data_IF_307021451227
#
_entry.id   IF_307021451227
#
_cell.length_a   1.000
_cell.length_b   1.000
_cell.length_c   1.000
_cell.angle_alpha   90.00
_cell.angle_beta   90.00
_cell.angle_gamma   90.00
#
_symmetry.space_group_name_H-M   'P 1'
#
loop_
_entity.id
_entity.type
_entity.pdbx_description
1 polymer ?
2 polymer ?
3 polymer ?
4 polymer ?
5 non-polymer ?
6 non-polymer ?
7 non-polymer ?
8 water ?
#
loop_
_entity_poly.entity_id
_entity_poly.type
_entity_poly.pdbx_seq_one_letter_code
_entity_poly.pdbx_strand_id
2 'polydeoxyribonucleotide' '(DC)(DG)(DG)(DC)(DA)(DA)(DT)(DA)(DC)(DG)' ?
3 'polydeoxyribonucleotide' '(DC)(DG)(DT)(DA)(DT)' ?
4 'polydeoxyribonucleotide' '(DG)(DC)(DC)(DG)' ?
#
# COMPACT_ATOMS: atom_id res chain seq x y z
N UNK A 10 -3.99 -24.90 -3.43
CA UNK A 10 -3.06 -23.80 -3.63
C UNK A 10 -2.26 -23.53 -2.35
N UNK A 11 -1.06 -22.95 -2.49
CA UNK A 11 -0.19 -22.69 -1.34
C UNK A 11 -0.80 -21.71 -0.33
N UNK A 12 -0.40 -21.83 0.93
CA UNK A 12 -0.98 -21.05 2.01
C UNK A 12 -0.49 -19.61 2.04
N UNK A 13 0.74 -19.38 1.58
CA UNK A 13 1.31 -18.04 1.56
C UNK A 13 1.02 -17.33 0.23
N UNK A 14 0.68 -16.06 0.31
CA UNK A 14 0.35 -15.27 -0.87
C UNK A 14 1.58 -15.03 -1.75
N UNK A 15 2.75 -15.14 -1.14
CA UNK A 15 4.00 -14.95 -1.87
C UNK A 15 4.40 -16.20 -2.64
N UNK A 16 3.64 -17.28 -2.45
CA UNK A 16 3.89 -18.53 -3.16
C UNK A 16 3.00 -18.67 -4.39
N UNK A 17 2.08 -17.74 -4.56
CA UNK A 17 1.13 -17.80 -5.67
C UNK A 17 1.05 -16.47 -6.41
N UNK A 18 0.93 -16.55 -7.75
CA UNK A 18 0.74 -15.34 -8.56
C UNK A 18 -0.64 -14.73 -8.31
N UNK A 19 -0.68 -13.41 -8.15
CA UNK A 19 -1.94 -12.71 -7.94
C UNK A 19 -2.03 -11.51 -8.87
N UNK A 20 -2.81 -11.64 -9.96
CA UNK A 20 -2.96 -10.58 -10.95
C UNK A 20 -3.77 -9.41 -10.40
N UNK A 21 -3.62 -8.24 -11.02
CA UNK A 21 -4.35 -7.05 -10.61
C UNK A 21 -5.86 -7.26 -10.74
N UNK A 22 -6.26 -7.85 -11.86
CA UNK A 22 -7.66 -8.18 -12.09
C UNK A 22 -7.85 -9.69 -12.09
N UNK A 23 -8.98 -10.15 -11.57
CA UNK A 23 -9.23 -11.57 -11.45
C UNK A 23 -10.69 -11.94 -11.74
N UNK A 24 -11.14 -13.05 -11.15
CA UNK A 24 -12.44 -13.61 -11.50
C UNK A 24 -13.36 -13.78 -10.29
N UNK A 25 -12.99 -13.14 -9.19
CA UNK A 25 -13.79 -13.17 -7.97
C UNK A 25 -13.82 -11.81 -7.29
N UNK A 26 -13.98 -10.76 -8.10
CA UNK A 26 -13.93 -9.39 -7.61
C UNK A 26 -14.97 -9.12 -6.53
N UNK A 27 -16.22 -9.50 -6.80
CA UNK A 27 -17.31 -9.28 -5.87
C UNK A 27 -17.10 -9.94 -4.52
N UNK A 28 -16.68 -11.20 -4.55
CA UNK A 28 -16.47 -11.97 -3.31
C UNK A 28 -15.34 -11.39 -2.47
N UNK A 29 -14.20 -11.10 -3.11
CA UNK A 29 -13.04 -10.58 -2.40
C UNK A 29 -13.31 -9.20 -1.81
N UNK A 30 -14.07 -8.39 -2.55
CA UNK A 30 -14.40 -7.04 -2.08
C UNK A 30 -15.23 -7.08 -0.81
N UNK A 31 -16.09 -8.09 -0.70
CA UNK A 31 -16.93 -8.23 0.49
C UNK A 31 -16.10 -8.62 1.70
N UNK A 32 -15.14 -9.51 1.50
CA UNK A 32 -14.26 -9.96 2.57
C UNK A 32 -13.33 -8.85 3.06
N UNK A 33 -12.92 -7.99 2.14
CA UNK A 33 -12.01 -6.90 2.46
C UNK A 33 -12.71 -5.78 3.23
N UNK A 34 -14.03 -5.70 3.08
CA UNK A 34 -14.81 -4.76 3.86
C UNK A 34 -14.83 -5.21 5.32
N UNK A 35 -14.92 -6.53 5.53
CA UNK A 35 -14.87 -7.10 6.87
C UNK A 35 -13.48 -6.92 7.47
N UNK A 36 -12.46 -7.07 6.64
CA UNK A 36 -11.08 -6.85 7.08
C UNK A 36 -10.88 -5.40 7.50
N UNK A 37 -11.39 -4.49 6.68
CA UNK A 37 -11.30 -3.06 6.94
C UNK A 37 -12.05 -2.70 8.21
N UNK A 38 -13.21 -3.33 8.40
CA UNK A 38 -14.03 -3.09 9.59
C UNK A 38 -13.34 -3.65 10.83
N UNK A 39 -12.66 -4.77 10.66
CA UNK A 39 -11.94 -5.42 11.75
C UNK A 39 -10.82 -4.53 12.27
N UNK A 40 -10.11 -3.88 11.35
CA UNK A 40 -9.04 -2.98 11.69
C UNK A 40 -9.54 -1.73 12.39
N UNK A 41 -10.79 -1.38 12.15
CA UNK A 41 -11.40 -0.23 12.80
C UNK A 41 -11.74 -0.54 14.24
N UNK A 42 -11.78 -1.82 14.58
CA UNK A 42 -12.09 -2.25 15.94
C UNK A 42 -10.84 -2.78 16.63
N UNK A 43 -9.68 -2.57 16.01
CA UNK A 43 -8.42 -2.99 16.60
C UNK A 43 -8.16 -4.48 16.50
N UNK A 44 -9.03 -5.19 15.80
CA UNK A 44 -8.89 -6.63 15.62
C UNK A 44 -7.93 -6.95 14.47
N UNK A 45 -6.64 -6.81 14.74
CA UNK A 45 -5.61 -7.01 13.72
C UNK A 45 -5.54 -8.46 13.25
N UNK A 46 -5.93 -9.39 14.11
CA UNK A 46 -5.92 -10.80 13.74
C UNK A 46 -7.01 -11.11 12.72
N UNK A 47 -8.20 -10.58 12.96
CA UNK A 47 -9.33 -10.80 12.06
C UNK A 47 -9.16 -10.08 10.73
N UNK A 48 -8.53 -8.90 10.78
CA UNK A 48 -8.21 -8.16 9.56
C UNK A 48 -7.30 -8.98 8.67
N UNK A 49 -6.33 -9.63 9.28
CA UNK A 49 -5.32 -10.40 8.56
C UNK A 49 -5.95 -11.61 7.86
N UNK A 50 -6.79 -12.33 8.58
CA UNK A 50 -7.43 -13.52 8.03
C UNK A 50 -8.34 -13.18 6.84
N UNK A 51 -9.18 -12.17 7.03
CA UNK A 51 -10.09 -11.72 5.97
C UNK A 51 -9.31 -11.23 4.75
N UNK A 52 -8.16 -10.61 4.98
CA UNK A 52 -7.29 -10.18 3.90
C UNK A 52 -6.72 -11.38 3.15
N UNK A 53 -6.24 -12.37 3.91
CA UNK A 53 -5.71 -13.59 3.33
C UNK A 53 -6.77 -14.33 2.53
N UNK A 54 -7.96 -14.46 3.11
CA UNK A 54 -9.07 -15.16 2.47
C UNK A 54 -9.45 -14.51 1.15
N UNK A 55 -9.44 -13.17 1.13
CA UNK A 55 -9.76 -12.42 -0.07
C UNK A 55 -8.68 -12.61 -1.13
N UNK A 56 -7.42 -12.63 -0.70
CA UNK A 56 -6.30 -12.78 -1.61
C UNK A 56 -6.31 -14.15 -2.27
N UNK A 57 -6.77 -15.16 -1.53
CA UNK A 57 -6.87 -16.51 -2.05
C UNK A 57 -7.82 -16.54 -3.25
N UNK A 58 -8.96 -15.86 -3.11
CA UNK A 58 -9.94 -15.78 -4.19
C UNK A 58 -9.37 -15.03 -5.40
N UNK A 59 -8.52 -14.04 -5.15
CA UNK A 59 -7.87 -13.29 -6.22
C UNK A 59 -6.95 -14.18 -7.05
N UNK A 60 -6.41 -15.22 -6.42
CA UNK A 60 -5.42 -16.08 -7.06
C UNK A 60 -6.05 -17.24 -7.80
N UNK A 61 -7.36 -17.44 -7.60
CA UNK A 61 -8.08 -18.52 -8.28
C UNK A 61 -8.17 -18.24 -9.78
N UNK A 62 -8.10 -19.31 -10.59
CA UNK A 62 -8.09 -19.18 -12.05
C UNK A 62 -9.48 -19.01 -12.66
N UNK A 63 -10.52 -19.11 -11.85
CA UNK A 63 -11.90 -19.05 -12.34
C UNK A 63 -12.86 -18.66 -11.22
N UNK A 64 -14.04 -18.12 -11.58
CA UNK A 64 -15.01 -17.70 -10.55
C UNK A 64 -15.46 -18.82 -9.63
N UNK A 65 -15.74 -18.48 -8.38
CA UNK A 65 -16.35 -19.42 -7.44
C UNK A 65 -17.85 -19.40 -7.63
N UNK A 66 -18.44 -20.58 -7.86
CA UNK A 66 -19.87 -20.68 -8.11
C UNK A 66 -20.58 -21.51 -7.04
N UNK A 67 -19.85 -22.44 -6.43
CA UNK A 67 -20.43 -23.28 -5.39
C UNK A 67 -19.60 -23.24 -4.11
N UNK A 68 -20.23 -23.53 -2.98
CA UNK A 68 -19.55 -23.51 -1.68
C UNK A 68 -18.53 -24.64 -1.58
N UNK A 69 -18.76 -25.72 -2.32
CA UNK A 69 -17.87 -26.88 -2.28
C UNK A 69 -16.50 -26.56 -2.85
N UNK A 70 -16.44 -25.52 -3.69
CA UNK A 70 -15.18 -25.11 -4.30
C UNK A 70 -14.26 -24.42 -3.29
N UNK A 71 -14.81 -24.11 -2.11
CA UNK A 71 -14.04 -23.47 -1.06
C UNK A 71 -13.32 -24.48 -0.19
N UNK A 72 -13.71 -25.74 -0.29
CA UNK A 72 -13.09 -26.81 0.49
C UNK A 72 -11.64 -27.00 0.10
N UNK A 73 -10.76 -27.04 1.10
CA UNK A 73 -9.34 -27.22 0.86
C UNK A 73 -8.58 -25.91 0.76
N UNK A 74 -9.29 -24.84 0.43
CA UNK A 74 -8.67 -23.53 0.30
C UNK A 74 -8.20 -23.00 1.64
N UNK A 75 -6.96 -22.48 1.68
CA UNK A 75 -6.37 -21.92 2.91
C UNK A 75 -7.12 -20.69 3.40
N UNK A 76 -7.14 -20.51 4.72
CA UNK A 76 -7.72 -19.33 5.36
C UNK A 76 -9.21 -19.16 5.09
N UNK A 77 -9.89 -20.26 4.79
CA UNK A 77 -11.34 -20.24 4.63
C UNK A 77 -12.00 -21.16 5.67
N UNK A 78 -12.37 -20.59 6.79
CA UNK A 78 -13.02 -21.33 7.86
C UNK A 78 -14.52 -21.07 7.87
N UNK A 79 -15.12 -21.09 9.05
CA UNK A 79 -16.56 -20.94 9.19
C UNK A 79 -17.06 -19.59 8.73
N UNK A 80 -16.42 -18.52 9.20
CA UNK A 80 -16.90 -17.16 8.95
C UNK A 80 -16.77 -16.76 7.49
N UNK A 81 -15.59 -16.94 6.92
CA UNK A 81 -15.33 -16.54 5.54
C UNK A 81 -16.17 -17.33 4.54
N UNK A 82 -16.40 -18.61 4.83
CA UNK A 82 -17.20 -19.46 3.96
C UNK A 82 -18.67 -19.10 4.04
N UNK A 83 -19.09 -18.66 5.22
CA UNK A 83 -20.47 -18.23 5.44
C UNK A 83 -20.75 -16.97 4.61
N UNK A 84 -19.78 -16.07 4.57
CA UNK A 84 -19.88 -14.85 3.80
C UNK A 84 -20.03 -15.14 2.31
N UNK A 85 -19.21 -16.04 1.81
CA UNK A 85 -19.24 -16.42 0.40
C UNK A 85 -20.55 -17.14 0.06
N UNK A 86 -21.01 -18.00 0.97
CA UNK A 86 -22.22 -18.77 0.79
C UNK A 86 -23.43 -17.89 0.54
N UNK A 87 -23.60 -16.86 1.38
CA UNK A 87 -24.72 -15.94 1.25
C UNK A 87 -24.64 -15.15 -0.05
N UNK A 88 -23.42 -14.79 -0.44
CA UNK A 88 -23.20 -14.03 -1.66
C UNK A 88 -23.55 -14.86 -2.90
N UNK A 89 -23.22 -16.14 -2.86
CA UNK A 89 -23.50 -17.04 -3.97
C UNK A 89 -24.99 -17.37 -4.05
N UNK A 90 -25.67 -17.30 -2.91
CA UNK A 90 -27.06 -17.72 -2.83
C UNK A 90 -28.06 -16.57 -2.90
N UNK A 91 -27.68 -15.43 -2.33
CA UNK A 91 -28.60 -14.30 -2.21
C UNK A 91 -28.10 -13.05 -2.91
N UNK A 92 -26.86 -13.07 -3.36
CA UNK A 92 -26.28 -11.94 -4.07
C UNK A 92 -25.72 -10.89 -3.12
N UNK A 93 -26.09 -10.97 -1.85
CA UNK A 93 -25.58 -10.07 -0.83
C UNK A 93 -25.27 -10.83 0.46
N UNK A 94 -24.35 -10.27 1.25
CA UNK A 94 -24.07 -10.82 2.57
C UNK A 94 -24.60 -9.88 3.64
N UNK A 95 -25.48 -10.39 4.49
CA UNK A 95 -26.17 -9.59 5.51
C UNK A 95 -25.22 -8.81 6.40
N UNK A 96 -24.17 -9.48 6.88
CA UNK A 96 -23.19 -8.84 7.76
C UNK A 96 -22.44 -7.71 7.03
N UNK A 97 -22.03 -7.98 5.80
CA UNK A 97 -21.30 -7.00 5.00
C UNK A 97 -22.11 -5.73 4.79
N UNK A 98 -23.39 -5.90 4.45
CA UNK A 98 -24.27 -4.76 4.22
C UNK A 98 -24.51 -3.98 5.50
N UNK A 99 -24.59 -4.68 6.62
CA UNK A 99 -24.78 -4.04 7.92
C UNK A 99 -23.57 -3.18 8.27
N UNK A 100 -22.39 -3.63 7.87
CA UNK A 100 -21.16 -2.89 8.09
C UNK A 100 -21.15 -1.61 7.25
N UNK A 101 -21.52 -1.74 5.98
CA UNK A 101 -21.59 -0.59 5.08
C UNK A 101 -22.44 0.54 5.64
N UNK A 102 -23.65 0.19 6.06
CA UNK A 102 -24.63 1.19 6.50
C UNK A 102 -24.26 1.87 7.81
N UNK A 103 -23.57 1.14 8.69
CA UNK A 103 -23.31 1.60 10.05
C UNK A 103 -22.57 2.94 10.09
N UNK A 104 -22.96 3.77 11.05
CA UNK A 104 -22.35 5.08 11.25
C UNK A 104 -20.88 4.93 11.66
N UNK A 105 -20.61 3.87 12.44
CA UNK A 105 -19.26 3.59 12.92
C UNK A 105 -18.28 3.37 11.77
N UNK A 106 -18.62 2.46 10.86
CA UNK A 106 -17.74 2.11 9.75
C UNK A 106 -17.50 3.29 8.81
N UNK A 107 -18.57 3.96 8.41
CA UNK A 107 -18.47 5.07 7.47
C UNK A 107 -17.64 6.22 8.03
N UNK A 108 -17.81 6.48 9.32
CA UNK A 108 -17.06 7.55 9.98
C UNK A 108 -15.59 7.19 10.11
N UNK A 109 -15.32 5.99 10.62
CA UNK A 109 -13.94 5.52 10.78
C UNK A 109 -13.22 5.47 9.45
N UNK A 110 -13.92 5.05 8.40
CA UNK A 110 -13.33 5.01 7.06
C UNK A 110 -13.03 6.41 6.57
N UNK A 111 -13.94 7.34 6.83
CA UNK A 111 -13.77 8.74 6.43
C UNK A 111 -12.60 9.39 7.15
N UNK A 112 -12.47 9.10 8.44
CA UNK A 112 -11.43 9.70 9.26
C UNK A 112 -10.05 9.10 8.97
N UNK A 113 -10.00 7.78 8.83
CA UNK A 113 -8.73 7.08 8.66
C UNK A 113 -8.08 7.34 7.30
N UNK A 114 -8.88 7.79 6.33
CA UNK A 114 -8.35 8.07 5.00
C UNK A 114 -7.73 9.46 4.95
N UNK A 115 -7.81 10.18 6.05
CA UNK A 115 -7.19 11.49 6.15
C UNK A 115 -5.70 11.32 6.41
N UNK A 116 -4.87 12.04 5.66
CA UNK A 116 -3.43 11.98 5.85
C UNK A 116 -3.05 12.53 7.21
N UNK A 117 -2.50 11.66 8.06
CA UNK A 117 -2.12 12.06 9.40
C UNK A 117 -3.05 11.50 10.46
N UNK A 118 -4.04 10.74 10.01
CA UNK A 118 -5.03 10.15 10.93
C UNK A 118 -5.07 8.64 10.82
N UNK A 119 -4.86 7.96 11.93
CA UNK A 119 -4.93 6.51 11.99
C UNK A 119 -6.19 6.04 12.71
N UNK A 120 -6.21 4.76 13.06
CA UNK A 120 -7.38 4.15 13.70
C UNK A 120 -7.58 4.70 15.11
N UNK A 121 -6.50 4.81 15.87
CA UNK A 121 -6.56 5.28 17.25
C UNK A 121 -7.12 6.70 17.35
N UNK A 122 -6.66 7.58 16.47
CA UNK A 122 -7.12 8.96 16.45
C UNK A 122 -8.57 9.05 15.97
N UNK A 123 -8.89 8.26 14.95
CA UNK A 123 -10.24 8.23 14.39
C UNK A 123 -11.24 7.75 15.42
N UNK A 124 -10.88 6.71 16.15
CA UNK A 124 -11.74 6.13 17.18
C UNK A 124 -12.04 7.14 18.28
N UNK A 125 -11.01 7.86 18.71
CA UNK A 125 -11.15 8.86 19.76
C UNK A 125 -12.08 9.99 19.32
N UNK A 126 -11.94 10.40 18.05
CA UNK A 126 -12.79 11.44 17.48
C UNK A 126 -14.25 10.98 17.41
N UNK A 127 -14.44 9.71 17.06
CA UNK A 127 -15.78 9.13 17.00
C UNK A 127 -16.42 9.07 18.38
N UNK A 128 -15.60 8.77 19.38
CA UNK A 128 -16.08 8.67 20.76
C UNK A 128 -16.36 10.04 21.37
N UNK A 129 -15.91 11.10 20.69
CA UNK A 129 -16.14 12.45 21.17
C UNK A 129 -17.34 13.09 20.49
N UNK A 130 -17.91 12.40 19.51
CA UNK A 130 -19.11 12.87 18.84
C UNK A 130 -18.86 13.45 17.46
N UNK A 131 -17.61 13.47 17.03
CA UNK A 131 -17.26 13.98 15.72
C UNK A 131 -17.63 12.98 14.62
N UNK A 132 -18.21 13.49 13.53
CA UNK A 132 -18.70 12.61 12.47
C UNK A 132 -18.24 13.04 11.08
N UNK A 133 -18.10 14.34 10.87
CA UNK A 133 -17.76 14.86 9.54
C UNK A 133 -16.43 15.62 9.53
N UNK A 134 -16.00 16.02 8.35
CA UNK A 134 -14.74 16.74 8.18
C UNK A 134 -14.84 18.17 8.71
N UNK A 135 -16.00 18.78 8.54
CA UNK A 135 -16.23 20.14 9.03
C UNK A 135 -16.21 20.17 10.55
N UNK A 136 -16.52 19.04 11.17
CA UNK A 136 -16.42 18.92 12.63
C UNK A 136 -14.96 19.05 13.05
N UNK A 137 -14.07 18.46 12.26
CA UNK A 137 -12.63 18.53 12.53
C UNK A 137 -12.11 19.93 12.25
N UNK A 138 -12.71 20.60 11.27
CA UNK A 138 -12.31 21.96 10.92
C UNK A 138 -12.84 22.96 11.94
N UNK A 139 -13.86 22.56 12.69
CA UNK A 139 -14.46 23.43 13.70
C UNK A 139 -13.53 23.62 14.89
N UNK A 140 -12.63 22.66 15.09
CA UNK A 140 -11.66 22.75 16.18
C UNK A 140 -10.25 22.49 15.68
N UNK A 141 -9.64 23.48 15.02
CA UNK A 141 -8.29 23.36 14.44
C UNK A 141 -7.20 23.35 15.50
N UNK A 142 -7.55 23.67 16.74
CA UNK A 142 -6.59 23.77 17.83
C UNK A 142 -5.94 22.42 18.15
N UNK A 143 -6.74 21.36 18.08
CA UNK A 143 -6.25 20.02 18.42
C UNK A 143 -5.88 19.22 17.17
N UNK A 144 -5.41 19.90 16.14
CA UNK A 144 -4.97 19.24 14.92
C UNK A 144 -3.47 19.43 14.69
N UNK A 145 -2.79 18.32 14.37
CA UNK A 145 -1.37 18.38 14.05
C UNK A 145 -1.18 18.96 12.65
N UNK A 146 0.03 19.39 12.35
CA UNK A 146 0.32 20.01 11.05
C UNK A 146 0.14 19.04 9.90
N UNK A 147 0.39 17.76 10.16
CA UNK A 147 0.19 16.72 9.16
C UNK A 147 -1.30 16.50 8.91
N UNK A 148 -2.08 16.58 9.97
CA UNK A 148 -3.53 16.44 9.87
C UNK A 148 -4.17 17.68 9.26
N UNK A 149 -3.61 18.84 9.56
CA UNK A 149 -4.08 20.09 8.98
C UNK A 149 -3.91 20.06 7.47
N UNK A 150 -2.78 19.54 7.01
CA UNK A 150 -2.52 19.38 5.58
C UNK A 150 -3.41 18.30 4.99
N UNK A 151 -3.69 17.28 5.79
CA UNK A 151 -4.54 16.17 5.35
C UNK A 151 -5.96 16.63 5.09
N UNK A 152 -6.48 17.49 5.96
CA UNK A 152 -7.81 18.05 5.77
C UNK A 152 -7.80 19.12 4.69
N UNK A 153 -6.66 19.80 4.57
CA UNK A 153 -6.50 20.90 3.61
C UNK A 153 -6.68 20.41 2.17
N UNK A 154 -6.01 19.31 1.83
CA UNK A 154 -6.04 18.80 0.47
C UNK A 154 -6.82 17.49 0.34
N UNK A 155 -7.70 17.23 1.30
CA UNK A 155 -8.43 15.96 1.35
C UNK A 155 -9.22 15.66 0.08
N UNK A 156 -9.85 16.68 -0.49
CA UNK A 156 -10.66 16.51 -1.69
C UNK A 156 -9.80 16.04 -2.87
N UNK A 157 -8.65 16.69 -3.06
CA UNK A 157 -7.73 16.30 -4.12
C UNK A 157 -7.14 14.91 -3.87
N UNK A 158 -6.83 14.62 -2.60
CA UNK A 158 -6.21 13.35 -2.25
C UNK A 158 -7.20 12.20 -2.36
N UNK A 159 -8.49 12.51 -2.34
CA UNK A 159 -9.53 11.50 -2.49
C UNK A 159 -9.78 11.21 -3.97
N UNK A 160 -9.20 12.04 -4.83
CA UNK A 160 -9.33 11.87 -6.27
C UNK A 160 -8.25 10.92 -6.79
N UNK A 161 -8.67 9.88 -7.52
CA UNK A 161 -7.74 8.87 -8.07
C UNK A 161 -6.62 9.48 -8.92
N UNK A 162 -5.40 9.01 -8.70
CA UNK A 162 -4.25 9.44 -9.49
C UNK A 162 -4.11 8.53 -10.71
N UNK A 163 -4.01 9.12 -11.89
CA UNK A 163 -3.95 8.35 -13.13
C UNK A 163 -2.51 8.11 -13.58
N UNK A 164 -2.34 7.22 -14.55
CA UNK A 164 -1.03 6.90 -15.10
C UNK A 164 -0.37 8.13 -15.73
N UNK A 165 -1.17 8.95 -16.41
CA UNK A 165 -0.67 10.16 -17.04
C UNK A 165 -0.10 11.12 -16.01
N UNK A 166 -0.68 11.12 -14.82
CA UNK A 166 -0.20 11.94 -13.72
C UNK A 166 1.15 11.42 -13.23
N UNK A 167 1.30 10.11 -13.17
CA UNK A 167 2.53 9.47 -12.71
C UNK A 167 3.70 9.83 -13.62
N UNK A 168 3.46 9.77 -14.93
CA UNK A 168 4.49 10.09 -15.91
C UNK A 168 4.98 11.52 -15.78
N UNK A 169 4.04 12.43 -15.56
CA UNK A 169 4.38 13.84 -15.37
C UNK A 169 5.17 14.06 -14.09
N UNK A 170 4.74 13.39 -13.02
CA UNK A 170 5.41 13.49 -11.73
C UNK A 170 6.82 12.91 -11.78
N UNK A 171 6.96 11.74 -12.41
CA UNK A 171 8.26 11.10 -12.51
C UNK A 171 9.24 11.95 -13.31
N UNK A 172 8.73 12.61 -14.35
CA UNK A 172 9.55 13.51 -15.16
C UNK A 172 10.03 14.68 -14.30
N UNK A 173 9.17 15.14 -13.41
CA UNK A 173 9.49 16.22 -12.50
C UNK A 173 10.54 15.78 -11.47
N UNK A 174 10.31 14.62 -10.85
CA UNK A 174 11.20 14.11 -9.83
C UNK A 174 12.58 13.79 -10.40
N UNK A 175 12.61 13.17 -11.58
CA UNK A 175 13.87 12.85 -12.24
C UNK A 175 14.69 14.11 -12.54
N UNK A 176 14.00 15.21 -12.82
CA UNK A 176 14.66 16.48 -13.10
C UNK A 176 15.35 17.03 -11.87
N UNK A 177 14.63 17.03 -10.75
CA UNK A 177 15.17 17.54 -9.49
C UNK A 177 16.30 16.66 -8.97
N UNK A 178 16.07 15.35 -8.99
CA UNK A 178 17.06 14.38 -8.54
C UNK A 178 18.33 14.47 -9.38
N UNK A 179 18.16 14.61 -10.69
CA UNK A 179 19.28 14.73 -11.60
C UNK A 179 20.16 15.94 -11.29
N UNK A 180 19.51 17.05 -10.97
CA UNK A 180 20.22 18.27 -10.63
C UNK A 180 20.82 18.20 -9.23
N UNK A 181 20.22 17.36 -8.38
CA UNK A 181 20.68 17.21 -7.00
C UNK A 181 21.89 16.29 -6.92
N UNK A 182 21.93 15.28 -7.79
CA UNK A 182 23.02 14.33 -7.81
C UNK A 182 23.16 13.66 -9.17
N UNK A 183 24.22 14.00 -9.90
CA UNK A 183 24.52 13.39 -11.21
C UNK A 183 24.68 11.88 -11.10
N UNK A 184 23.90 11.14 -11.89
CA UNK A 184 23.99 9.69 -11.92
C UNK A 184 22.92 9.01 -11.09
N UNK A 185 22.26 9.79 -10.24
CA UNK A 185 21.20 9.25 -9.39
C UNK A 185 19.98 8.87 -10.24
N UNK A 186 19.43 7.70 -9.97
CA UNK A 186 18.32 7.17 -10.76
C UNK A 186 17.01 7.21 -9.99
N UNK A 187 15.90 7.23 -10.72
CA UNK A 187 14.58 7.26 -10.10
C UNK A 187 13.74 6.08 -10.59
N UNK A 188 13.25 5.27 -9.65
CA UNK A 188 12.45 4.10 -9.99
C UNK A 188 11.03 4.21 -9.44
N UNK A 189 10.04 4.09 -10.33
CA UNK A 189 8.65 4.06 -9.92
C UNK A 189 8.34 2.75 -9.19
N UNK A 190 7.83 2.85 -7.97
CA UNK A 190 7.44 1.68 -7.20
C UNK A 190 5.97 1.73 -6.85
N UNK A 191 5.61 1.15 -5.71
CA UNK A 191 4.24 1.18 -5.24
C UNK A 191 3.29 0.38 -6.10
N UNK A 192 2.00 0.69 -6.01
CA UNK A 192 0.98 -0.02 -6.75
C UNK A 192 1.07 0.17 -8.24
N UNK A 193 1.61 1.31 -8.67
CA UNK A 193 1.72 1.61 -10.09
C UNK A 193 2.75 0.70 -10.78
N UNK A 194 3.77 0.28 -10.03
CA UNK A 194 4.75 -0.67 -10.57
C UNK A 194 4.09 -2.04 -10.74
N UNK A 195 3.09 -2.32 -9.91
CA UNK A 195 2.36 -3.58 -10.01
C UNK A 195 1.36 -3.55 -11.17
N UNK A 196 1.28 -2.42 -11.86
CA UNK A 196 0.47 -2.32 -13.06
C UNK A 196 -0.88 -1.65 -12.87
N UNK A 197 -1.06 -0.97 -11.74
CA UNK A 197 -2.33 -0.29 -11.48
C UNK A 197 -2.49 0.93 -12.39
N UNK A 198 -3.71 1.13 -12.88
CA UNK A 198 -4.00 2.24 -13.77
C UNK A 198 -4.41 3.49 -12.99
N UNK A 199 -4.81 3.29 -11.73
CA UNK A 199 -5.13 4.42 -10.86
C UNK A 199 -4.70 4.12 -9.42
N UNK A 200 -4.42 5.18 -8.67
CA UNK A 200 -3.98 5.03 -7.29
C UNK A 200 -4.30 6.25 -6.43
N UNK A 201 -3.96 6.16 -5.15
CA UNK A 201 -4.21 7.25 -4.22
C UNK A 201 -2.93 8.04 -3.95
N UNK A 202 -1.81 7.54 -4.44
CA UNK A 202 -0.53 8.20 -4.29
C UNK A 202 0.48 7.67 -5.29
N UNK A 203 1.67 8.26 -5.31
CA UNK A 203 2.76 7.79 -6.17
C UNK A 203 4.03 7.57 -5.35
N UNK A 204 4.66 6.42 -5.55
CA UNK A 204 5.87 6.09 -4.80
C UNK A 204 7.09 6.00 -5.71
N UNK A 205 8.18 6.63 -5.29
CA UNK A 205 9.44 6.60 -6.05
C UNK A 205 10.60 6.13 -5.19
N UNK A 206 11.47 5.32 -5.78
CA UNK A 206 12.68 4.86 -5.11
C UNK A 206 13.91 5.42 -5.80
N UNK A 207 14.77 6.08 -5.03
CA UNK A 207 15.94 6.75 -5.57
C UNK A 207 17.24 6.13 -5.06
N UNK A 208 18.20 5.95 -5.97
CA UNK A 208 19.49 5.40 -5.58
C UNK A 208 20.61 5.94 -6.50
N UNK A 209 21.83 5.47 -6.26
CA UNK A 209 22.98 5.88 -7.05
C UNK A 209 23.94 4.70 -7.18
N UNK A 210 24.47 4.48 -8.40
CA UNK A 210 25.34 3.33 -8.68
C UNK A 210 26.57 3.28 -7.79
N UNK A 211 27.14 4.44 -7.45
CA UNK A 211 28.29 4.50 -6.56
C UNK A 211 27.83 4.52 -5.11
N UNK A 212 28.13 3.44 -4.39
CA UNK A 212 27.72 3.28 -2.99
C UNK A 212 28.18 4.44 -2.11
N UNK A 213 27.23 5.04 -1.38
CA UNK A 213 27.53 6.13 -0.47
C UNK A 213 27.20 7.50 -1.02
N UNK A 214 27.13 7.61 -2.34
CA UNK A 214 26.86 8.90 -2.98
C UNK A 214 25.43 9.37 -2.73
N UNK A 215 24.54 8.43 -2.38
CA UNK A 215 23.14 8.74 -2.18
C UNK A 215 22.89 9.42 -0.83
N UNK A 216 23.93 9.49 -0.01
CA UNK A 216 23.82 10.10 1.32
C UNK A 216 23.57 11.61 1.21
N UNK A 217 22.62 12.09 2.00
CA UNK A 217 22.28 13.51 2.03
C UNK A 217 21.67 13.99 0.73
N UNK A 218 20.98 13.10 0.02
CA UNK A 218 20.39 13.44 -1.27
C UNK A 218 19.02 14.08 -1.14
N UNK A 219 18.18 13.53 -0.27
CA UNK A 219 16.80 13.99 -0.12
C UNK A 219 16.66 15.49 0.18
N UNK A 220 17.45 16.04 1.13
CA UNK A 220 17.32 17.49 1.35
C UNK A 220 17.62 18.31 0.10
N UNK A 221 18.58 17.87 -0.70
CA UNK A 221 18.93 18.55 -1.95
C UNK A 221 17.78 18.45 -2.95
N UNK A 222 17.14 17.29 -2.99
CA UNK A 222 16.02 17.07 -3.89
C UNK A 222 14.81 17.91 -3.49
N UNK A 223 14.52 17.94 -2.19
CA UNK A 223 13.39 18.69 -1.66
C UNK A 223 13.53 20.18 -1.90
N UNK A 224 14.75 20.69 -1.70
CA UNK A 224 15.03 22.11 -1.89
C UNK A 224 14.76 22.55 -3.33
N UNK A 225 15.25 21.76 -4.28
CA UNK A 225 15.08 22.07 -5.69
C UNK A 225 13.63 21.93 -6.13
N UNK A 226 12.89 21.07 -5.44
CA UNK A 226 11.46 20.90 -5.72
C UNK A 226 10.65 22.06 -5.16
N UNK A 227 11.04 22.54 -3.98
CA UNK A 227 10.39 23.69 -3.38
C UNK A 227 10.68 24.97 -4.15
N UNK A 228 11.88 25.06 -4.71
CA UNK A 228 12.28 26.22 -5.50
C UNK A 228 11.43 26.34 -6.76
N UNK A 229 10.91 25.21 -7.23
CA UNK A 229 10.03 25.20 -8.38
C UNK A 229 8.57 25.41 -7.94
N UNK A 230 8.37 25.58 -6.64
CA UNK A 230 7.05 25.81 -6.08
C UNK A 230 6.13 24.64 -6.29
N UNK A 231 6.64 23.43 -6.07
CA UNK A 231 5.89 22.21 -6.33
C UNK A 231 5.55 21.44 -5.06
N UNK A 232 6.01 21.94 -3.91
CA UNK A 232 5.76 21.25 -2.65
C UNK A 232 4.75 21.99 -1.78
N UNK A 233 3.59 21.36 -1.58
CA UNK A 233 2.55 21.92 -0.72
C UNK A 233 2.76 21.46 0.72
N UNK A 234 3.43 20.32 0.88
CA UNK A 234 3.72 19.75 2.19
C UNK A 234 4.79 18.67 2.06
N UNK A 235 5.67 18.59 3.06
CA UNK A 235 6.68 17.54 3.10
C UNK A 235 7.25 17.38 4.52
N UNK A 258 16.53 7.26 4.16
CA UNK A 258 15.77 8.51 4.24
C UNK A 258 14.52 8.47 3.37
N UNK A 259 13.38 8.78 3.97
CA UNK A 259 12.13 8.85 3.23
C UNK A 259 11.56 10.26 3.31
N UNK A 260 10.60 10.56 2.43
CA UNK A 260 9.98 11.89 2.42
C UNK A 260 8.53 11.81 1.93
N UNK A 261 7.60 12.01 2.85
CA UNK A 261 6.18 11.97 2.53
C UNK A 261 5.70 13.35 2.11
N UNK A 262 5.52 13.53 0.80
CA UNK A 262 5.23 14.86 0.26
C UNK A 262 3.83 14.98 -0.33
N UNK A 263 3.36 16.22 -0.43
CA UNK A 263 2.16 16.53 -1.19
C UNK A 263 2.54 17.47 -2.33
N UNK A 264 2.53 16.95 -3.55
CA UNK A 264 2.96 17.70 -4.72
C UNK A 264 1.85 18.55 -5.31
N UNK A 265 2.25 19.66 -5.93
CA UNK A 265 1.32 20.47 -6.72
C UNK A 265 1.44 20.06 -8.18
N UNK A 266 0.46 19.31 -8.66
CA UNK A 266 0.51 18.75 -10.01
C UNK A 266 -0.29 19.59 -11.01
N UNK A 267 0.40 20.16 -12.01
CA UNK A 267 -0.22 20.97 -13.06
C UNK A 267 -1.34 20.23 -13.81
N UNK A 268 -2.51 20.85 -13.88
CA UNK A 268 -3.64 20.31 -14.61
C UNK A 268 -4.05 21.27 -15.72
N UNK A 269 -4.85 20.81 -16.69
CA UNK A 269 -5.34 21.72 -17.74
C UNK A 269 -6.06 22.95 -17.18
N UNK A 270 -5.36 24.07 -17.10
CA UNK A 270 -5.95 25.31 -16.64
C UNK A 270 -5.91 25.49 -15.13
N UNK A 271 -5.42 24.47 -14.43
CA UNK A 271 -5.35 24.52 -12.97
C UNK A 271 -4.33 23.54 -12.42
N UNK A 272 -4.60 23.00 -11.23
CA UNK A 272 -3.71 22.03 -10.61
C UNK A 272 -4.43 21.28 -9.48
N UNK A 273 -3.84 20.18 -9.05
CA UNK A 273 -4.38 19.40 -7.94
C UNK A 273 -3.27 18.83 -7.08
N UNK A 274 -3.57 18.57 -5.81
CA UNK A 274 -2.58 18.03 -4.89
C UNK A 274 -2.47 16.51 -5.00
N UNK A 275 -1.23 16.01 -4.98
CA UNK A 275 -0.98 14.58 -5.09
C UNK A 275 0.03 14.11 -4.04
N UNK A 276 -0.32 13.05 -3.32
CA UNK A 276 0.59 12.43 -2.36
C UNK A 276 1.73 11.73 -3.09
N UNK A 277 2.95 12.11 -2.76
CA UNK A 277 4.14 11.49 -3.35
C UNK A 277 5.14 11.10 -2.27
N UNK A 278 5.64 9.88 -2.35
CA UNK A 278 6.64 9.39 -1.40
C UNK A 278 7.99 9.19 -2.06
N UNK A 279 9.02 9.83 -1.51
CA UNK A 279 10.37 9.70 -2.03
C UNK A 279 11.25 8.92 -1.06
N UNK A 280 11.84 7.83 -1.54
CA UNK A 280 12.69 6.99 -0.72
C UNK A 280 14.07 6.84 -1.34
N UNK A 281 15.10 7.03 -0.51
CA UNK A 281 16.48 6.89 -0.96
C UNK A 281 17.13 5.70 -0.28
N UNK A 282 17.85 4.89 -1.05
CA UNK A 282 18.55 3.74 -0.52
C UNK A 282 19.88 3.55 -1.24
N UNK A 283 20.88 3.01 -0.52
CA UNK A 283 22.14 2.65 -1.19
C UNK A 283 21.92 1.52 -2.18
N UNK A 284 22.67 1.50 -3.28
CA UNK A 284 22.45 0.52 -4.34
C UNK A 284 22.59 -0.91 -3.84
N UNK A 285 23.39 -1.09 -2.78
CA UNK A 285 23.57 -2.41 -2.18
C UNK A 285 22.27 -2.93 -1.59
N UNK A 286 21.42 -2.03 -1.11
CA UNK A 286 20.16 -2.40 -0.48
C UNK A 286 18.97 -2.11 -1.40
N UNK A 287 19.25 -1.60 -2.59
CA UNK A 287 18.22 -1.23 -3.55
C UNK A 287 17.22 -2.36 -3.87
N UNK A 288 17.70 -3.57 -4.17
CA UNK A 288 16.71 -4.62 -4.50
C UNK A 288 15.80 -4.98 -3.33
N UNK A 289 16.27 -4.79 -2.10
CA UNK A 289 15.43 -5.02 -0.93
C UNK A 289 14.42 -3.89 -0.77
N UNK A 290 14.86 -2.67 -1.03
CA UNK A 290 13.98 -1.50 -0.96
C UNK A 290 12.95 -1.53 -2.09
N UNK A 291 13.37 -2.02 -3.25
CA UNK A 291 12.47 -2.14 -4.39
C UNK A 291 11.36 -3.17 -4.10
N UNK A 292 11.77 -4.32 -3.58
CA UNK A 292 10.83 -5.39 -3.25
C UNK A 292 9.80 -4.93 -2.22
N UNK A 293 10.29 -4.30 -1.16
CA UNK A 293 9.43 -3.85 -0.09
C UNK A 293 8.45 -2.76 -0.48
N UNK A 294 8.91 -1.82 -1.31
CA UNK A 294 8.10 -0.67 -1.67
C UNK A 294 7.23 -0.90 -2.91
N UNK A 295 7.41 -2.04 -3.57
CA UNK A 295 6.57 -2.40 -4.70
C UNK A 295 5.29 -3.07 -4.20
N UNK A 296 5.42 -3.81 -3.10
CA UNK A 296 4.27 -4.41 -2.46
C UNK A 296 3.79 -5.70 -3.10
N UNK A 297 2.51 -6.02 -2.92
CA UNK A 297 1.58 -5.20 -2.15
C UNK A 297 1.81 -5.33 -0.65
N UNK A 298 1.02 -4.60 0.13
CA UNK A 298 1.14 -4.62 1.59
C UNK A 298 1.03 -6.05 2.12
N UNK A 299 -0.04 -6.74 1.73
CA UNK A 299 -0.27 -8.11 2.16
C UNK A 299 0.82 -9.05 1.64
N UNK A 300 1.24 -8.83 0.39
CA UNK A 300 2.29 -9.65 -0.22
C UNK A 300 3.58 -9.61 0.60
N UNK A 301 3.95 -8.41 1.04
CA UNK A 301 5.18 -8.23 1.82
C UNK A 301 5.06 -8.87 3.20
N UNK A 302 3.88 -8.76 3.81
CA UNK A 302 3.64 -9.38 5.12
C UNK A 302 3.77 -10.90 5.00
N UNK A 303 3.11 -11.47 4.00
CA UNK A 303 3.17 -12.89 3.73
C UNK A 303 4.60 -13.34 3.42
N UNK A 304 5.31 -12.51 2.67
CA UNK A 304 6.68 -12.80 2.27
C UNK A 304 7.62 -12.83 3.47
N UNK A 305 7.42 -11.88 4.38
CA UNK A 305 8.25 -11.79 5.58
C UNK A 305 7.86 -12.85 6.60
N UNK A 306 6.58 -13.21 6.61
CA UNK A 306 6.12 -14.29 7.48
C UNK A 306 6.64 -15.63 6.97
N UNK A 307 6.66 -15.80 5.65
CA UNK A 307 7.19 -17.01 5.03
C UNK A 307 8.68 -17.14 5.30
N UNK A 308 9.39 -16.03 5.18
CA UNK A 308 10.84 -16.02 5.36
C UNK A 308 11.25 -16.48 6.75
N UNK A 309 10.52 -16.02 7.76
CA UNK A 309 10.86 -16.33 9.14
C UNK A 309 10.37 -17.71 9.57
N UNK A 310 9.11 -18.01 9.26
CA UNK A 310 8.49 -19.24 9.73
C UNK A 310 8.92 -20.49 8.96
N UNK A 311 9.20 -20.32 7.67
CA UNK A 311 9.49 -21.47 6.80
C UNK A 311 10.96 -21.58 6.43
N UNK A 312 11.70 -20.48 6.52
CA UNK A 312 13.10 -20.47 6.09
C UNK A 312 14.04 -20.04 7.21
N UNK A 313 13.48 -19.58 8.32
CA UNK A 313 14.27 -19.13 9.44
C UNK A 313 15.13 -17.93 9.08
N UNK A 314 14.62 -17.09 8.20
CA UNK A 314 15.35 -15.91 7.75
C UNK A 314 14.56 -14.63 8.03
N UNK A 315 15.26 -13.57 8.38
CA UNK A 315 14.61 -12.31 8.73
C UNK A 315 14.69 -11.31 7.59
N UNK A 316 13.54 -10.92 7.05
CA UNK A 316 13.47 -10.03 5.90
C UNK A 316 12.80 -8.71 6.21
N UNK A 317 13.38 -7.63 5.71
CA UNK A 317 12.74 -6.31 5.75
C UNK A 317 13.09 -5.49 4.51
N UNK A 318 12.85 -4.19 4.59
CA UNK A 318 13.10 -3.29 3.46
C UNK A 318 14.59 -3.07 3.21
N UNK A 319 15.42 -3.51 4.14
CA UNK A 319 16.85 -3.22 4.09
C UNK A 319 17.71 -4.43 3.75
N UNK A 320 17.22 -5.62 4.03
CA UNK A 320 17.97 -6.83 3.74
C UNK A 320 17.38 -8.14 4.23
N UNK A 321 18.16 -9.21 4.09
CA UNK A 321 17.75 -10.54 4.55
C UNK A 321 18.81 -11.11 5.48
N UNK A 322 18.41 -11.34 6.73
CA UNK A 322 19.36 -11.71 7.78
C UNK A 322 19.21 -13.16 8.21
N UNK A 323 20.33 -13.87 8.27
CA UNK A 323 20.37 -15.24 8.80
C UNK A 323 20.75 -15.20 10.27
N UNK A 324 19.79 -15.40 11.17
CA UNK A 324 20.02 -15.31 12.62
C UNK A 324 21.00 -16.36 13.14
N UNK A 325 21.04 -17.52 12.51
CA UNK A 325 21.94 -18.59 12.92
C UNK A 325 23.38 -18.29 12.52
N UNK A 326 23.55 -17.90 11.26
CA UNK A 326 24.88 -17.61 10.72
C UNK A 326 25.31 -16.19 11.03
N UNK A 327 24.36 -15.36 11.44
CA UNK A 327 24.59 -13.94 11.73
C UNK A 327 25.19 -13.21 10.53
N UNK A 328 24.65 -13.47 9.34
CA UNK A 328 25.12 -12.84 8.11
C UNK A 328 23.95 -12.27 7.30
N UNK A 329 24.22 -11.20 6.57
CA UNK A 329 23.23 -10.62 5.68
C UNK A 329 23.39 -11.12 4.26
N UNK A 330 22.28 -11.53 3.64
CA UNK A 330 22.31 -11.98 2.25
C UNK A 330 22.60 -10.82 1.31
N UNK A 331 23.52 -11.05 0.37
CA UNK A 331 23.81 -10.04 -0.65
C UNK A 331 22.90 -10.27 -1.85
N UNK A 332 22.29 -9.20 -2.34
CA UNK A 332 21.36 -9.30 -3.46
C UNK A 332 21.63 -8.24 -4.51
N UNK A 333 21.59 -8.65 -5.77
CA UNK A 333 21.78 -7.73 -6.89
C UNK A 333 20.46 -7.45 -7.58
N UNK A 334 19.43 -8.21 -7.23
CA UNK A 334 18.13 -8.09 -7.84
C UNK A 334 17.02 -8.68 -6.99
N UNK A 335 15.78 -8.46 -7.38
CA UNK A 335 14.64 -9.10 -6.74
C UNK A 335 14.70 -10.61 -6.97
N UNK A 336 15.19 -11.00 -8.14
CA UNK A 336 15.35 -12.42 -8.48
C UNK A 336 16.28 -13.11 -7.48
N UNK A 337 17.31 -12.39 -7.04
CA UNK A 337 18.24 -12.91 -6.04
C UNK A 337 17.51 -13.24 -4.75
N UNK A 338 16.65 -12.31 -4.32
CA UNK A 338 15.93 -12.46 -3.06
C UNK A 338 14.98 -13.65 -3.08
N UNK A 339 14.20 -13.76 -4.16
CA UNK A 339 13.29 -14.88 -4.33
C UNK A 339 14.03 -16.21 -4.31
N UNK A 340 15.19 -16.26 -4.96
CA UNK A 340 16.01 -17.46 -4.98
C UNK A 340 16.55 -17.78 -3.59
N UNK A 341 16.90 -16.74 -2.84
CA UNK A 341 17.36 -16.91 -1.46
C UNK A 341 16.27 -17.55 -0.60
N UNK A 342 15.03 -17.22 -0.90
CA UNK A 342 13.89 -17.70 -0.11
C UNK A 342 13.28 -18.99 -0.65
N UNK A 343 13.83 -19.47 -1.76
CA UNK A 343 13.35 -20.70 -2.37
C UNK A 343 11.95 -20.57 -2.96
N UNK A 344 11.65 -19.39 -3.48
CA UNK A 344 10.36 -19.13 -4.10
C UNK A 344 10.52 -18.91 -5.60
N UNK A 345 9.52 -19.33 -6.37
CA UNK A 345 9.48 -19.00 -7.78
C UNK A 345 9.36 -17.49 -7.93
N UNK A 346 10.05 -16.92 -8.91
CA UNK A 346 10.03 -15.48 -9.08
C UNK A 346 8.63 -15.00 -9.46
N UNK A 347 8.20 -13.92 -8.81
CA UNK A 347 6.95 -13.27 -9.15
C UNK A 347 7.19 -11.84 -9.60
N UNK A 348 6.84 -11.53 -10.85
CA UNK A 348 6.90 -10.15 -11.35
C UNK A 348 5.96 -9.26 -10.54
N UNK A 349 6.21 -7.94 -10.53
CA UNK A 349 5.40 -6.99 -9.76
C UNK A 349 3.91 -7.03 -10.08
N UNK A 350 3.55 -7.41 -11.30
CA UNK A 350 2.14 -7.47 -11.68
C UNK A 350 1.46 -8.73 -11.15
N UNK A 351 2.24 -9.61 -10.51
CA UNK A 351 1.69 -10.82 -9.91
C UNK A 351 1.84 -10.80 -8.40
N UNK A 352 2.11 -9.61 -7.85
CA UNK A 352 2.22 -9.45 -6.40
C UNK A 352 1.06 -8.62 -5.87
N UNK A 353 -0.07 -8.66 -6.57
CA UNK A 353 -1.26 -7.91 -6.16
C UNK A 353 -2.12 -8.67 -5.16
N UNK A 354 -1.47 -9.23 -4.14
CA UNK A 354 -2.17 -10.00 -3.11
C UNK A 354 -3.15 -9.11 -2.33
X LIG E 1 2.60 5.99 -0.57
X LIG F 1 -6.18 -0.17 -11.09
X LIG G 1 15.78 -5.70 -9.03
X LIG H 1 0.83 3.80 -3.26
X LIG I 1 -4.70 8.18 6.61
X LIG J 1 -8.00 -9.90 16.31
X LIG K 1 -0.64 0.89 -3.94
X LIG K 1 0.31 0.89 -2.76
X LIG K 1 0.47 -0.53 -2.27
X LIG K 1 -0.28 1.78 -1.63
X LIG K 1 1.65 1.42 -3.20
#
# INVERSE_FOLDING_TARGET
GSAAASPAWMPAYACQRPTPLTHHNTGLSEALEILAEAAGFEGSEGRLLTFCRAASVLKALPSPVTTLSQLQGLPHFGEHSSRVVQELLEHGVCEEVERVRRSERYQTMKLFTQIFGVGVKTADRWYREGLRTLDDLREQPQKLTQQQKAGLQHHQDLSTPVLRSDVDALQQVVEEAVGQALPGATVTLTGGFRRGKLQGHDVDFLITHPKEGQEAGLLPRVMCRLQDQGLILYHQHQHSCCESPTRLAQQSHMDAFERSFCIFRLPQPGSWKAVRVDLVVAPVSQFPFALLGWTGSKLFQRELRRFSRKEKGLWLNSHGLFDPEQKTFFQAASEEDIFRHLGLEYLPPEQRNA
NA NA
CL CL
CL CL
NA NA
NA NA
CL CL
PPV OPP P2 O12 O22 O32
#
